data_IF_134940814104
#
_entry.id   IF_134940814104
#
_cell.length_a   1.000
_cell.length_b   1.000
_cell.length_c   1.000
_cell.angle_alpha   90.00
_cell.angle_beta   90.00
_cell.angle_gamma   90.00
#
_symmetry.space_group_name_H-M   'P 1'
#
loop_
_entity.id
_entity.type
_entity.pdbx_description
1 polymer ?
#
# COMPACT_ATOMS: atom_id res chain seq x y z
N UNK A 1 -0.91 19.14 12.26
CA UNK A 1 -0.70 19.07 10.68
C UNK A 1 -1.86 18.17 10.45
N UNK A 2 -2.56 17.94 9.98
CA UNK A 2 -3.47 17.09 9.84
C UNK A 2 -3.10 16.19 8.24
N UNK A 3 -3.04 14.76 8.98
CA UNK A 3 -2.87 13.89 8.02
C UNK A 3 -3.87 12.90 7.22
N UNK A 4 -4.32 12.39 6.22
CA UNK A 4 -5.46 11.77 5.57
C UNK A 4 -5.09 10.14 5.63
N UNK A 5 -5.71 9.19 6.20
CA UNK A 5 -4.83 7.84 5.58
C UNK A 5 -5.84 7.28 4.89
N UNK A 6 -6.13 6.39 3.78
CA UNK A 6 -6.88 5.07 3.85
C UNK A 6 -6.38 4.19 3.21
N UNK A 7 -6.72 3.01 2.49
CA UNK A 7 -6.71 1.82 1.95
C UNK A 7 -7.50 1.34 0.47
N UNK A 8 -6.50 0.99 0.08
CA UNK A 8 -7.32 0.24 -1.53
C UNK A 8 -6.97 -0.91 -2.05
N UNK A 9 -7.65 -1.91 -2.68
CA UNK A 9 -6.90 -2.91 -3.75
C UNK A 9 -7.12 -2.70 -4.93
N UNK A 10 -6.15 -3.44 -5.44
CA UNK A 10 -5.94 -2.81 -7.14
C UNK A 10 -6.57 -4.51 -8.05
N UNK A 11 -7.20 -4.99 -7.51
CA UNK A 11 -7.54 -5.90 -8.28
C UNK A 11 -8.43 -5.89 -9.38
N UNK A 12 -9.02 -4.75 -9.84
CA UNK A 12 -9.45 -4.48 -11.28
C UNK A 12 -8.16 -4.00 -12.54
N UNK A 13 -8.22 -4.26 -13.77
CA UNK A 13 -7.70 -3.92 -14.59
C UNK A 13 -7.79 -2.72 -14.99
N UNK A 14 -6.99 -1.48 -14.79
CA UNK A 14 -7.03 -0.29 -14.84
C UNK A 14 -7.26 0.77 -13.46
N UNK A 15 -7.34 -0.10 -12.72
CA UNK A 15 -7.23 0.28 -11.07
C UNK A 15 -6.19 1.58 -10.42
N UNK A 16 -5.27 1.40 -11.24
CA UNK A 16 -4.10 2.37 -11.22
C UNK A 16 -4.87 3.73 -11.05
N UNK A 17 -5.50 3.96 -12.41
CA UNK A 17 -5.52 5.45 -12.59
C UNK A 17 -6.71 5.90 -11.79
N UNK A 18 -7.84 4.95 -11.28
CA UNK A 18 -8.98 5.18 -10.37
C UNK A 18 -8.42 5.07 -9.22
N UNK A 19 -7.69 4.71 -8.63
CA UNK A 19 -7.01 5.28 -7.32
C UNK A 19 -6.13 6.75 -7.00
N UNK A 20 -5.69 6.38 -8.43
CA UNK A 20 -5.09 8.33 -8.03
C UNK A 20 -6.08 9.55 -8.24
N UNK A 21 -7.39 9.21 -8.80
CA UNK A 21 -8.05 9.65 -9.24
C UNK A 21 -9.00 10.36 -7.88
N UNK A 22 -9.16 8.86 -7.02
CA UNK A 22 -10.45 9.28 -5.96
C UNK A 22 -9.04 9.27 -4.69
N UNK A 23 -7.87 8.77 -4.79
CA UNK A 23 -7.06 9.62 -3.24
C UNK A 23 -6.81 11.06 -3.89
N UNK A 24 -6.75 11.48 -4.42
CA UNK A 24 -7.00 12.78 -5.23
C UNK A 24 -7.86 13.78 -4.82
N UNK A 25 -9.26 13.36 -5.06
CA UNK A 25 -10.73 13.70 -4.81
C UNK A 25 -10.61 13.71 -3.39
N UNK A 26 -10.34 13.12 -2.52
CA UNK A 26 -10.19 13.34 -1.14
C UNK A 26 -9.08 13.77 0.04
N UNK A 27 -8.12 13.97 -1.54
CA UNK A 27 -6.64 14.52 -1.03
C UNK A 27 -6.39 13.85 0.07
N UNK A 28 -6.12 12.47 0.34
CA UNK A 28 -5.51 11.88 1.15
C UNK A 28 -3.95 11.89 0.90
N UNK A 29 -3.60 11.87 1.97
CA UNK A 29 -1.94 12.04 2.61
C UNK A 29 -1.31 10.74 2.10
N UNK A 30 -1.57 9.60 2.30
CA UNK A 30 -0.99 8.24 2.91
C UNK A 30 -2.07 7.43 2.45
N UNK A 31 -1.81 6.31 1.68
CA UNK A 31 -2.81 5.30 0.99
C UNK A 31 -2.34 4.12 0.93
N UNK A 32 -2.93 2.94 1.78
CA UNK A 32 -2.00 1.36 1.24
C UNK A 32 -2.85 0.59 0.24
N UNK A 33 -2.21 0.21 -0.32
CA UNK A 33 -2.47 -0.58 -1.68
C UNK A 33 -2.73 -2.18 -1.73
N UNK A 34 -3.21 -3.13 -1.46
CA UNK A 34 -3.34 -4.75 -1.91
C UNK A 34 -3.88 -5.31 -2.75
N UNK A 35 -3.28 -6.35 -3.31
CA UNK A 35 -3.63 -7.24 -4.89
C UNK A 35 -2.62 -6.48 -6.30
N UNK A 36 -1.49 -5.57 -5.67
CA UNK A 36 -0.92 -5.69 -6.91
C UNK A 36 -0.33 -6.46 -7.33
N UNK A 37 -0.50 -6.79 -8.59
CA UNK A 37 -0.05 -7.80 -9.11
C UNK A 37 1.39 -7.54 -10.54
N UNK A 38 2.19 -5.99 -9.69
CA UNK A 38 3.19 -6.27 -11.15
C UNK A 38 4.33 -7.20 -10.50
N UNK A 39 5.22 -7.24 -11.48
CA UNK A 39 6.18 -7.80 -11.46
C UNK A 39 7.65 -7.04 -10.37
N UNK A 40 8.05 -7.44 -9.47
CA UNK A 40 8.93 -6.51 -8.64
C UNK A 40 8.65 -5.87 -8.18
N UNK A 41 9.61 -5.32 -7.73
CA UNK A 41 9.13 -4.25 -6.48
C UNK A 41 10.09 -2.66 -7.01
N UNK A 42 9.28 -1.80 -6.74
CA UNK A 42 9.50 -0.53 -7.71
C UNK A 42 8.90 0.52 -6.95
N UNK A 43 9.37 1.80 -7.64
CA UNK A 43 8.78 3.09 -7.32
C UNK A 43 7.97 3.89 -8.33
N UNK A 44 6.85 4.26 -8.99
CA UNK A 44 6.58 4.65 -10.16
C UNK A 44 5.67 6.06 -9.56
N UNK A 45 5.65 7.03 -10.52
CA UNK A 45 4.96 8.64 -10.32
C UNK A 45 3.49 8.32 -10.52
N UNK A 46 2.70 8.87 -9.77
CA UNK A 46 1.40 8.79 -9.79
C UNK A 46 0.18 10.50 -9.67
N UNK A 47 0.86 11.06 -10.46
CA UNK A 47 0.45 12.51 -10.63
C UNK A 47 1.19 13.36 -9.28
N UNK A 48 0.65 13.80 -8.14
CA UNK A 48 1.62 14.28 -6.60
C UNK A 48 1.93 13.23 -6.30
N UNK A 49 1.28 12.06 -6.33
CA UNK A 49 1.60 11.03 -5.51
C UNK A 49 2.95 10.33 -5.87
N UNK A 50 3.68 9.46 -5.13
CA UNK A 50 4.23 8.26 -5.68
C UNK A 50 4.07 7.01 -5.15
N UNK A 51 3.93 6.43 -6.54
CA UNK A 51 3.67 4.87 -5.16
C UNK A 51 4.87 3.97 -5.42
N UNK A 52 4.63 2.96 -4.48
CA UNK A 52 5.70 2.53 -3.91
C UNK A 52 4.91 0.75 -3.50
N UNK A 53 5.45 -0.21 -4.41
CA UNK A 53 5.14 -1.49 -4.44
C UNK A 53 6.34 -2.77 -4.34
N UNK A 54 5.72 -3.94 -4.09
CA UNK A 54 6.65 -5.33 -3.61
C UNK A 54 5.34 -5.96 -4.32
N UNK A 55 6.26 -7.20 -5.11
CA UNK A 55 5.43 -8.57 -6.03
C UNK A 55 5.33 -9.47 -4.70
N UNK A 56 6.32 -9.23 -4.44
CA UNK A 56 6.20 -10.87 -3.27
C UNK A 56 5.05 -10.79 -2.51
N UNK A 57 4.92 -9.50 -2.10
CA UNK A 57 3.53 -9.03 -0.85
C UNK A 57 2.35 -8.87 -1.64
N UNK A 58 2.48 -8.69 -2.36
CA UNK A 58 1.29 -7.90 -3.33
C UNK A 58 0.12 -6.49 -3.25
N UNK A 59 1.65 -5.71 -2.97
CA UNK A 59 1.03 -4.67 -2.39
C UNK A 59 1.42 -3.74 -2.50
N UNK A 60 1.50 -1.97 -2.00
CA UNK A 60 2.16 -0.81 -2.13
C UNK A 60 1.47 -0.14 -1.47
N UNK A 61 1.72 1.07 -2.01
CA UNK A 61 1.26 2.11 -0.98
C UNK A 61 1.71 4.12 -1.65
N UNK A 62 0.50 4.56 -1.84
CA UNK A 62 0.67 5.65 -2.34
C UNK A 62 0.72 7.08 -1.25
N UNK A 63 1.96 8.16 -1.69
CA UNK A 63 2.34 8.74 -0.62
C UNK A 63 2.54 9.93 -1.74
N UNK A 64 2.05 11.40 -0.83
CA UNK A 64 2.09 12.54 -1.26
C UNK A 64 2.95 13.09 -1.64
N UNK A 65 4.18 13.82 -2.74
CA UNK A 65 5.11 13.73 -2.82
C UNK A 65 5.49 14.97 -1.70
N UNK A 66 4.81 15.62 -0.85
CA UNK A 66 5.41 16.36 0.00
C UNK A 66 5.84 15.33 1.22
N UNK A 67 5.45 14.60 1.32
CA UNK A 67 5.90 13.68 2.64
C UNK A 67 6.27 12.66 2.40
N UNK A 68 6.75 12.68 1.34
CA UNK A 68 7.72 11.52 0.89
C UNK A 68 9.26 11.22 1.17
N UNK A 69 9.75 12.69 1.88
CA UNK A 69 10.91 12.63 2.45
C UNK A 69 10.89 12.11 3.89
N UNK A 70 9.53 12.06 4.56
CA UNK A 70 9.71 11.73 5.92
C UNK A 70 9.06 10.38 5.78
N UNK A 71 8.75 9.91 4.95
CA UNK A 71 8.19 8.44 4.91
C UNK A 71 9.50 7.90 4.31
N UNK A 72 10.09 6.32 5.82
CA UNK A 72 10.97 5.50 5.67
C UNK A 72 10.18 4.60 5.28
N UNK A 73 11.04 4.21 3.95
CA UNK A 73 10.94 2.71 2.98
C UNK A 73 11.88 2.12 3.96
N UNK A 74 11.12 1.44 5.21
CA UNK A 74 11.60 0.25 6.39
C UNK A 74 11.23 -1.08 5.45
N UNK A 75 12.45 -1.79 5.25
CA UNK A 75 12.34 -2.60 4.10
C UNK A 75 10.61 -3.61 4.22
N UNK A 76 9.88 -3.98 3.69
CA UNK A 76 8.75 -4.57 3.83
C UNK A 76 9.01 -6.24 4.65
N UNK A 77 9.88 -6.02 5.73
CA UNK A 77 9.70 -7.40 6.25
C UNK A 77 7.91 -8.10 6.71
N UNK A 78 7.99 -8.84 6.19
CA UNK A 78 7.11 -9.89 6.13
C UNK A 78 7.41 -10.38 7.85
N UNK A 79 6.27 -9.79 8.44
CA UNK A 79 5.94 -9.93 10.04
C UNK A 79 4.91 -10.86 9.94
N UNK A 80 4.86 -12.08 9.71
CA UNK A 80 3.98 -13.12 10.24
C UNK A 80 3.96 -13.21 12.27
N UNK A 81 2.56 -12.56 11.99
CA UNK A 81 2.02 -13.09 13.60
C UNK A 81 1.71 -14.37 14.12
N UNK A 82 1.40 -14.63 15.39
CA UNK A 82 1.24 -16.22 16.05
C UNK A 82 -0.02 -16.55 15.33
N UNK A 83 -0.57 -15.83 14.59
CA UNK A 83 -2.34 -16.30 14.03
C UNK A 83 -2.23 -16.40 12.31
N UNK A 84 -0.72 -16.19 11.91
CA UNK A 84 -0.26 -16.53 10.65
C UNK A 84 -0.66 -15.80 9.70
N UNK A 85 -1.27 -14.60 10.61
CA UNK A 85 -1.68 -13.16 9.67
C UNK A 85 -0.19 -12.62 9.05
N UNK A 86 -0.15 -12.43 7.23
CA UNK A 86 0.98 -11.55 7.17
C UNK A 86 0.66 -10.09 7.77
N UNK A 87 1.32 -9.45 8.33
CA UNK A 87 1.59 -8.12 9.20
C UNK A 87 2.67 -7.43 8.01
N UNK A 88 2.26 -6.58 7.05
CA UNK A 88 2.99 -6.07 6.22
C UNK A 88 3.32 -4.39 7.44
N UNK A 89 4.55 -3.96 8.18
CA UNK A 89 4.77 -2.52 8.25
C UNK A 89 5.19 -1.85 7.01
N UNK A 90 4.35 -0.86 7.09
CA UNK A 90 4.31 0.36 6.21
C UNK A 90 4.92 1.69 6.67
N UNK A 91 6.13 2.29 6.10
CA UNK A 91 6.18 3.88 6.44
C UNK A 91 6.14 4.42 7.63
N UNK A 92 7.28 4.63 8.17
CA UNK A 92 7.32 4.98 9.48
C UNK A 92 7.69 6.23 8.74
N UNK A 93 6.82 7.73 9.84
CA UNK A 93 7.27 8.70 10.07
C UNK A 93 7.76 8.94 11.79
N UNK A 94 8.57 9.66 12.26
CA UNK A 94 8.92 9.52 13.69
C UNK A 94 7.94 9.25 14.38
N UNK A 95 6.55 9.56 14.70
CA UNK A 95 5.22 9.32 15.21
C UNK A 95 3.77 8.45 14.48
N UNK A 96 4.13 8.08 13.49
CA UNK A 96 3.21 7.19 12.97
C UNK A 96 3.33 5.71 12.16
N UNK A 97 3.29 5.03 12.51
CA UNK A 97 3.02 3.68 12.45
C UNK A 97 1.98 2.58 11.59
N UNK A 98 1.49 2.95 10.33
CA UNK A 98 0.59 2.37 9.71
C UNK A 98 0.86 0.85 8.96
N UNK A 99 0.35 -0.05 9.67
CA UNK A 99 0.38 -1.53 9.60
C UNK A 99 -0.84 -1.75 9.05
N UNK A 100 -0.79 -2.53 8.13
CA UNK A 100 -1.69 -3.37 7.24
C UNK A 100 -1.85 -5.02 7.59
N UNK A 101 -3.21 -5.35 7.25
CA UNK A 101 -3.75 -6.88 8.06
C UNK A 101 -4.24 -7.12 6.87
N UNK A 102 -3.19 -8.49 5.98
CA UNK A 102 -4.16 -9.16 4.74
C UNK A 102 -4.35 -10.54 5.41
N UNK A 103 -5.52 -11.06 4.91
CA UNK A 103 -6.59 -12.26 5.34
C UNK A 103 -5.83 -12.76 3.33
N UNK A 104 -5.50 -14.09 3.41
CA UNK A 104 -5.79 -14.67 2.40
C UNK A 104 -7.10 -15.69 2.24
N UNK A 105 -7.59 -15.16 1.53
CA UNK A 105 -9.02 -15.79 0.88
C UNK A 105 -8.91 -17.22 0.49
N UNK A 106 -9.30 -18.23 1.33
CA UNK A 106 -9.04 -19.50 0.62
C UNK A 106 -9.37 -19.66 -0.36
N UNK A 107 -8.93 -20.37 -1.59
CA UNK A 107 -9.83 -20.35 -3.21
C UNK A 107 -10.42 -22.06 -2.43
N UNK A 108 -11.85 -21.61 -3.06
CA UNK A 108 -12.51 -22.70 -3.05
C UNK A 108 -11.61 -23.85 -3.95
N UNK A 109 -11.52 -24.99 -3.09
CA UNK A 109 -10.82 -26.46 -3.78
C UNK A 109 -11.52 -26.63 -5.24
N UNK A 110 -10.77 -26.29 -6.46
CA UNK A 110 -11.25 -26.81 -7.65
C UNK A 110 -11.17 -28.13 -7.48
N UNK A 111 -12.71 -28.93 -7.42
CA UNK A 111 -12.98 -30.21 -7.17
C UNK A 111 -12.55 -30.66 -8.66
#
# INVERSE_FOLDING_TARGET
>A
MNMRFGTWSMYRAGSFRIVVEEISKYKLDLVGVQDVRWDGGGTEPAGEYKFFYDHELGTGFFALKLITSAVKRLGLHKIINDNEVRVINFSTTKNLIVKRMMFIHPQPNSS
#
